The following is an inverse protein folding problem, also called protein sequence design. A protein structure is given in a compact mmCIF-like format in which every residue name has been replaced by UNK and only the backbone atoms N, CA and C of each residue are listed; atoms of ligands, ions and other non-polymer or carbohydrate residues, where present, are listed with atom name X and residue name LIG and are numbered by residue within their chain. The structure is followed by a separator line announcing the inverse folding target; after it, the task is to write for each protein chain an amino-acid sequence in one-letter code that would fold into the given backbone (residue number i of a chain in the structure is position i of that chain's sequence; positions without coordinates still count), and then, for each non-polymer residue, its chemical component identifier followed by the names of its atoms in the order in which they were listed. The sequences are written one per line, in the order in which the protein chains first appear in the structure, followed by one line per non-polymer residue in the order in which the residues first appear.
data_IF_661346584459
#
_entry.id   IF_661346584459
#
_cell.length_a   1.000
_cell.length_b   1.000
_cell.length_c   1.000
_cell.angle_alpha   90.00
_cell.angle_beta   90.00
_cell.angle_gamma   90.00
#
_symmetry.space_group_name_H-M   'P 1'
#
loop_
_entity.id
_entity.type
_entity.pdbx_description
1 polymer ?
#
# COMPACT_ATOMS: atom_id res chain seq x y z
N UNK A 1 -30.28 -78.62 -15.02
CA UNK A 1 -30.89 -77.73 -14.33
C UNK A 1 -30.41 -77.32 -12.82
N UNK A 2 -31.05 -78.41 -12.04
CA UNK A 2 -30.60 -77.67 -11.01
C UNK A 2 -29.13 -77.96 -10.25
N UNK A 3 -27.90 -78.38 -10.78
CA UNK A 3 -26.66 -77.66 -10.67
C UNK A 3 -26.49 -76.37 -10.51
N UNK A 4 -27.55 -75.89 -11.08
CA UNK A 4 -27.12 -74.30 -11.93
C UNK A 4 -27.94 -72.97 -10.74
N UNK A 5 -28.94 -73.98 -10.55
CA UNK A 5 -29.52 -73.07 -9.32
C UNK A 5 -29.00 -73.66 -7.69
N UNK A 6 -28.17 -75.00 -7.54
CA UNK A 6 -27.52 -75.12 -6.89
C UNK A 6 -25.95 -73.75 -6.18
N UNK A 7 -25.38 -74.02 -7.46
CA UNK A 7 -24.56 -73.16 -7.33
C UNK A 7 -24.82 -71.51 -7.03
N UNK A 8 -26.21 -71.06 -7.78
CA UNK A 8 -26.53 -69.57 -7.35
C UNK A 8 -27.01 -69.56 -6.45
N UNK A 9 -27.40 -70.62 -5.32
CA UNK A 9 -28.18 -70.06 -3.83
C UNK A 9 -26.98 -70.27 -3.15
N UNK A 10 -25.73 -71.55 -3.24
CA UNK A 10 -24.24 -71.34 -2.69
C UNK A 10 -23.57 -69.96 -3.23
N UNK A 11 -23.49 -69.55 -4.08
CA UNK A 11 -23.00 -67.95 -4.53
C UNK A 11 -23.87 -67.15 -3.40
N UNK A 12 -24.86 -67.07 -3.54
CA UNK A 12 -25.56 -66.01 -2.18
C UNK A 12 -25.52 -65.80 -0.78
N UNK A 13 -25.16 -67.40 -0.70
CA UNK A 13 -24.60 -67.74 0.60
C UNK A 13 -23.44 -67.29 1.16
N UNK A 14 -22.52 -67.10 0.48
CA UNK A 14 -21.17 -66.46 0.56
C UNK A 14 -21.25 -65.00 1.99
N UNK A 15 -20.17 -65.55 2.90
CA UNK A 15 -19.83 -64.16 3.62
C UNK A 15 -19.07 -63.16 2.96
N UNK A 16 -19.58 -62.12 2.84
CA UNK A 16 -19.44 -61.31 1.62
C UNK A 16 -20.20 -60.94 0.28
N UNK A 17 -20.85 -61.49 -0.02
CA UNK A 17 -21.87 -61.64 -1.21
C UNK A 17 -22.92 -60.39 -1.33
N UNK A 18 -22.52 -60.11 -2.26
CA UNK A 18 -23.48 -58.56 -2.65
C UNK A 18 -24.91 -58.44 -1.99
N UNK A 19 -25.27 -58.07 -0.50
CA UNK A 19 -26.21 -57.84 0.10
C UNK A 19 -27.15 -57.40 -0.72
N UNK A 20 -28.41 -57.84 -1.85
CA UNK A 20 -29.39 -57.67 -2.12
C UNK A 20 -30.29 -56.26 -1.04
N UNK A 21 -29.52 -55.05 -1.85
CA UNK A 21 -30.17 -53.60 -0.92
C UNK A 21 -31.57 -53.70 -1.18
N UNK A 22 -32.25 -53.73 0.56
CA UNK A 22 -33.60 -53.23 0.71
C UNK A 22 -34.14 -52.32 0.31
N UNK A 23 -35.19 -52.72 0.33
CA UNK A 23 -36.42 -51.05 -0.34
C UNK A 23 -35.81 -50.16 0.71
N UNK A 24 -35.78 -50.25 1.28
CA UNK A 24 -35.44 -49.54 2.91
C UNK A 24 -33.85 -48.71 2.34
N UNK A 25 -32.60 -49.31 2.44
CA UNK A 25 -31.47 -49.17 2.38
C UNK A 25 -31.39 -47.94 0.94
N UNK A 26 -32.54 -48.91 -0.12
CA UNK A 26 -32.66 -47.84 -1.44
C UNK A 26 -32.97 -46.37 -0.97
N UNK A 27 -34.16 -46.47 -0.28
CA UNK A 27 -35.10 -45.27 -0.08
C UNK A 27 -33.88 -44.62 0.85
N UNK A 28 -32.88 -44.99 2.05
CA UNK A 28 -32.08 -43.98 2.51
C UNK A 28 -31.02 -43.44 1.48
N UNK A 29 -30.42 -44.66 0.76
CA UNK A 29 -29.35 -43.62 0.01
C UNK A 29 -29.74 -42.64 -1.41
N UNK A 30 -30.87 -43.23 -1.87
CA UNK A 30 -31.88 -41.63 -2.46
C UNK A 30 -31.67 -40.88 -1.66
N UNK A 31 -32.40 -40.97 -0.37
CA UNK A 31 -32.44 -39.74 0.14
C UNK A 31 -30.67 -38.92 0.66
N UNK A 32 -30.23 -39.52 0.97
CA UNK A 32 -28.86 -39.35 1.69
C UNK A 32 -27.98 -38.57 0.22
N UNK A 33 -28.22 -39.17 -1.09
CA UNK A 33 -27.87 -38.96 -2.25
C UNK A 33 -28.44 -37.40 -2.89
N UNK A 34 -29.92 -37.14 -2.21
CA UNK A 34 -30.63 -36.13 -2.55
C UNK A 34 -30.19 -34.74 -1.80
N UNK A 35 -29.65 -35.26 -0.70
CA UNK A 35 -28.84 -34.28 0.50
C UNK A 35 -27.68 -33.74 0.46
N UNK A 36 -26.38 -34.69 -0.28
CA UNK A 36 -25.29 -34.26 -1.00
C UNK A 36 -25.56 -33.74 -1.96
N UNK A 37 -26.59 -33.77 -2.90
CA UNK A 37 -26.67 -33.31 -4.72
C UNK A 37 -27.26 -31.84 -4.05
N UNK A 38 -27.40 -31.38 -3.03
CA UNK A 38 -27.92 -30.15 -3.17
C UNK A 38 -27.21 -29.16 -2.49
N UNK A 39 -25.82 -29.68 -1.82
CA UNK A 39 -24.81 -28.69 -1.13
C UNK A 39 -23.55 -29.55 -2.39
N UNK A 40 -23.69 -29.81 -3.24
CA UNK A 40 -21.63 -29.93 -4.09
C UNK A 40 -21.97 -27.93 -4.44
N UNK A 41 -20.18 -27.72 -4.04
CA UNK A 41 -19.30 -26.65 -4.59
C UNK A 41 -20.08 -26.93 -6.33
N UNK A 42 -20.09 -25.62 -7.03
CA UNK A 42 -19.92 -25.20 -7.76
C UNK A 42 -18.90 -25.76 -8.52
N UNK A 43 -18.27 -27.09 -9.50
CA UNK A 43 -17.17 -27.18 -9.83
C UNK A 43 -16.23 -26.19 -10.74
N UNK A 44 -15.25 -25.62 -9.87
CA UNK A 44 -14.71 -24.81 -10.57
C UNK A 44 -14.58 -25.01 -12.19
N UNK A 45 -14.91 -23.25 -12.66
CA UNK A 45 -15.48 -23.44 -14.30
C UNK A 45 -13.60 -24.23 -14.89
N UNK A 46 -13.56 -25.26 -16.12
CA UNK A 46 -12.31 -25.59 -16.16
C UNK A 46 -11.16 -24.96 -16.81
N UNK A 47 -11.18 -23.81 -17.00
CA UNK A 47 -10.34 -22.57 -16.86
C UNK A 47 -10.09 -21.88 -16.28
N UNK A 48 -10.91 -21.80 -14.58
CA UNK A 48 -10.02 -21.33 -13.73
C UNK A 48 -9.21 -21.91 -13.25
N UNK A 49 -8.34 -23.03 -13.41
CA UNK A 49 -7.27 -23.43 -12.86
C UNK A 49 -6.09 -23.48 -13.71
N UNK A 50 -6.12 -23.39 -15.04
CA UNK A 50 -5.15 -22.32 -15.80
C UNK A 50 -4.52 -21.12 -15.94
N UNK A 51 -5.90 -20.58 -15.98
CA UNK A 51 -5.36 -19.45 -15.48
C UNK A 51 -5.37 -18.46 -14.00
N UNK A 52 -5.88 -19.34 -13.19
CA UNK A 52 -5.59 -19.09 -11.20
C UNK A 52 -3.64 -19.86 -11.96
N UNK A 53 -3.47 -20.70 -12.04
CA UNK A 53 -1.55 -20.49 -12.78
C UNK A 53 -0.86 -19.67 -13.12
N UNK A 54 -1.25 -19.28 -14.40
CA UNK A 54 -0.60 -18.27 -14.69
C UNK A 54 -0.91 -17.18 -14.09
N UNK A 55 -1.80 -16.64 -13.61
CA UNK A 55 -1.96 -15.36 -13.02
C UNK A 55 -0.99 -15.40 -11.32
N UNK A 56 -0.98 -16.46 -10.57
CA UNK A 56 -0.57 -16.61 -9.58
C UNK A 56 0.74 -17.40 -9.31
N UNK A 57 0.73 -18.16 -10.48
CA UNK A 57 1.80 -18.97 -10.39
C UNK A 57 3.23 -18.19 -11.37
N UNK A 58 2.72 -17.69 -12.81
CA UNK A 58 3.81 -17.05 -13.44
C UNK A 58 4.06 -16.13 -13.15
N UNK A 59 2.50 -14.98 -13.00
CA UNK A 59 2.33 -14.04 -13.19
C UNK A 59 3.04 -13.26 -11.54
N UNK A 60 2.49 -14.13 -10.33
CA UNK A 60 2.95 -13.19 -9.14
C UNK A 60 4.32 -14.17 -8.69
N UNK A 61 4.65 -15.64 -8.90
CA UNK A 61 5.49 -16.01 -8.62
C UNK A 61 6.76 -15.76 -9.46
N UNK A 62 6.77 -16.29 -10.72
CA UNK A 62 8.59 -16.63 -11.58
C UNK A 62 8.54 -14.93 -12.47
N UNK A 63 7.70 -13.88 -12.18
CA UNK A 63 7.95 -13.02 -13.17
C UNK A 63 7.63 -11.89 -11.47
N UNK A 64 6.90 -11.94 -10.57
CA UNK A 64 6.69 -11.08 -9.45
C UNK A 64 7.83 -11.30 -8.48
N UNK A 65 7.74 -12.13 -7.96
CA UNK A 65 8.65 -12.97 -6.82
C UNK A 65 10.53 -12.29 -7.01
N UNK A 66 11.10 -12.44 -8.55
CA UNK A 66 12.36 -12.11 -8.94
C UNK A 66 12.40 -10.42 -8.66
N UNK A 67 11.15 -9.92 -9.56
CA UNK A 67 11.43 -8.54 -9.27
C UNK A 67 10.95 -7.95 -7.71
N UNK A 68 10.14 -8.04 -7.11
CA UNK A 68 10.05 -7.88 -5.96
C UNK A 68 10.99 -7.96 -4.87
N UNK A 69 12.05 -9.49 -5.11
CA UNK A 69 13.24 -9.88 -4.67
C UNK A 69 14.00 -8.67 -4.64
N UNK A 70 14.50 -8.06 -6.03
CA UNK A 70 15.11 -7.47 -6.59
C UNK A 70 15.06 -5.73 -6.00
N UNK A 71 14.08 -5.89 -6.45
CA UNK A 71 13.43 -4.21 -5.28
C UNK A 71 13.96 -4.09 -4.27
N UNK A 72 13.29 -5.05 -3.21
CA UNK A 72 14.27 -5.28 -1.96
C UNK A 72 15.42 -4.80 -1.64
N UNK A 73 15.76 -6.19 -2.21
CA UNK A 73 17.87 -5.93 -2.10
C UNK A 73 18.28 -4.56 -2.70
N UNK A 74 17.85 -4.12 -3.47
CA UNK A 74 18.22 -2.40 -3.93
C UNK A 74 18.09 -2.15 -2.58
N UNK A 75 16.84 -1.38 -2.17
CA UNK A 75 16.54 -0.94 -1.26
C UNK A 75 17.61 -0.98 -0.07
N UNK A 76 17.35 -2.29 0.33
CA UNK A 76 18.32 -2.98 1.25
C UNK A 76 19.85 -2.36 1.42
N UNK A 77 20.19 -2.22 0.19
CA UNK A 77 21.52 -2.03 0.05
C UNK A 77 22.04 -0.59 0.05
N UNK A 78 20.85 0.11 -0.11
CA UNK A 78 20.52 1.85 0.43
C UNK A 78 20.82 2.53 1.71
N UNK A 79 21.88 2.81 2.00
CA UNK A 79 22.30 3.77 3.53
C UNK A 79 22.47 4.66 3.20
N UNK A 80 21.69 6.05 3.84
CA UNK A 80 21.76 7.06 3.46
C UNK A 80 21.88 7.69 4.99
N UNK A 81 22.81 8.78 5.50
CA UNK A 81 22.96 9.34 6.65
C UNK A 81 23.13 10.58 6.69
N UNK A 82 23.22 11.37 7.60
CA UNK A 82 23.88 13.09 7.50
C UNK A 82 24.30 12.90 8.60
N UNK A 83 25.99 13.21 8.25
CA UNK A 83 27.05 13.26 9.89
C UNK A 83 26.58 14.65 10.24
N UNK A 84 27.28 14.62 11.72
CA UNK A 84 27.20 16.07 12.26
C UNK A 84 28.46 16.63 11.56
N UNK A 85 29.33 16.39 11.04
CA UNK A 85 29.95 17.86 10.23
C UNK A 85 29.48 18.34 9.02
N UNK A 86 28.09 17.79 8.79
CA UNK A 86 27.29 18.15 7.04
C UNK A 86 28.00 16.98 6.24
N UNK A 87 28.11 16.01 6.29
CA UNK A 87 29.01 15.50 5.11
C UNK A 87 27.31 14.10 5.07
N UNK A 88 27.54 14.09 3.32
CA UNK A 88 26.53 13.25 3.19
C UNK A 88 26.55 12.24 2.78
N UNK A 89 26.68 10.74 3.59
CA UNK A 89 26.91 9.28 3.39
C UNK A 89 25.79 8.84 2.13
N UNK A 90 26.28 8.08 1.38
CA UNK A 90 25.58 7.27 0.63
C UNK A 90 25.96 6.21 -0.18
N UNK A 91 25.61 4.97 0.32
CA UNK A 91 26.19 3.45 0.04
C UNK A 91 27.46 3.10 0.18
N UNK A 92 27.63 3.65 1.17
CA UNK A 92 29.53 3.77 2.06
C UNK A 92 30.69 4.75 1.47
N UNK A 93 29.46 5.76 0.33
CA UNK A 93 30.59 6.65 0.46
C UNK A 93 30.26 7.98 1.15
N UNK A 94 31.07 8.99 1.26
CA UNK A 94 30.64 10.32 1.79
C UNK A 94 30.97 11.08 1.00
N UNK A 95 30.28 12.20 0.82
CA UNK A 95 30.13 13.63 0.23
C UNK A 95 30.31 14.54 1.15
N UNK A 96 31.47 15.37 1.36
CA UNK A 96 31.71 16.16 2.12
C UNK A 96 31.05 18.03 1.80
N UNK A 97 29.92 18.55 3.10
CA UNK A 97 29.21 19.48 2.40
C UNK A 97 29.50 20.36 1.23
N UNK A 98 30.91 20.61 1.40
CA UNK A 98 31.29 21.82 0.46
C UNK A 98 31.51 20.88 -1.26
N UNK A 99 31.40 19.64 -1.44
CA UNK A 99 30.97 19.04 -2.74
C UNK A 99 29.84 18.98 -3.05
N UNK A 100 28.68 19.13 -2.10
CA UNK A 100 27.36 19.29 -2.70
C UNK A 100 27.20 20.39 -2.98
N UNK A 101 26.70 21.07 -5.09
CA UNK A 101 26.50 21.80 -5.27
C UNK A 101 25.36 22.15 -5.31
N UNK A 102 24.35 21.65 -5.19
CA UNK A 102 22.87 22.28 -5.06
C UNK A 102 21.65 21.06 -4.34
N UNK A 103 20.77 21.11 -4.65
CA UNK A 103 19.10 20.03 -3.94
C UNK A 103 18.11 20.30 -4.67
N UNK A 104 17.87 19.81 -5.72
CA UNK A 104 16.27 19.91 -6.20
C UNK A 104 15.45 19.63 -5.65
N UNK A 105 14.70 20.66 -4.83
CA UNK A 105 13.23 20.46 -3.89
C UNK A 105 11.83 20.44 -4.84
N UNK A 106 11.99 20.19 -6.11
CA UNK A 106 10.85 20.41 -7.37
C UNK A 106 9.76 19.43 -6.89
N UNK A 107 10.08 18.62 -6.47
CA UNK A 107 9.35 17.35 -6.11
C UNK A 107 9.01 17.26 -4.65
N UNK A 108 10.05 17.59 -3.84
CA UNK A 108 9.75 17.46 -2.31
C UNK A 108 8.62 17.56 -1.77
N UNK A 109 7.32 18.70 -1.84
CA UNK A 109 6.29 19.34 -1.16
C UNK A 109 5.28 18.73 -1.79
N UNK A 110 5.35 17.64 -3.25
CA UNK A 110 4.42 17.50 -4.01
C UNK A 110 4.74 16.08 -3.97
N UNK A 111 5.99 15.30 -3.99
CA UNK A 111 6.30 13.64 -3.60
C UNK A 111 6.86 13.58 -2.88
N UNK A 112 7.35 13.84 -1.86
CA UNK A 112 8.59 13.85 -1.20
C UNK A 112 9.53 13.31 -1.81
N UNK A 113 10.22 13.54 -2.68
CA UNK A 113 11.06 13.59 -3.40
C UNK A 113 12.04 14.16 -3.44
N UNK A 114 13.25 14.68 -3.10
CA UNK A 114 14.42 15.68 -3.09
C UNK A 114 15.64 15.43 -4.44
N UNK A 115 16.65 15.69 -4.87
CA UNK A 115 17.35 15.01 -5.70
C UNK A 115 19.14 16.25 -5.16
N UNK A 116 19.96 15.17 -4.86
CA UNK A 116 21.07 15.93 -3.91
C UNK A 116 21.69 16.22 -5.74
N UNK A 117 22.54 17.12 -5.22
CA UNK A 117 23.50 17.04 -6.70
C UNK A 117 24.79 17.55 -5.92
N UNK A 118 25.86 16.69 -6.51
CA UNK A 118 27.34 17.03 -6.12
C UNK A 118 27.96 18.00 -7.22
N UNK A 119 29.08 18.21 -7.19
CA UNK A 119 30.05 19.31 -7.95
C UNK A 119 30.76 18.14 -8.77
N UNK A 120 30.73 17.12 -8.76
CA UNK A 120 30.96 16.59 -9.68
C UNK A 120 30.22 15.51 -10.69
N UNK A 121 29.17 16.38 -10.58
CA UNK A 121 27.69 16.07 -11.45
C UNK A 121 26.97 14.80 -10.97
N UNK A 122 27.06 13.71 -9.66
CA UNK A 122 26.49 13.25 -9.49
C UNK A 122 24.83 13.36 -8.80
N UNK A 123 23.77 12.57 -9.49
CA UNK A 123 22.74 12.87 -8.52
C UNK A 123 22.60 12.07 -8.18
N UNK A 124 21.85 12.47 -6.77
CA UNK A 124 21.31 11.27 -5.59
C UNK A 124 20.20 11.45 -5.41
N UNK A 125 19.07 10.62 -5.99
CA UNK A 125 17.51 11.04 -5.14
C UNK A 125 17.59 9.98 -3.93
N UNK A 126 16.50 11.28 -3.34
CA UNK A 126 16.11 10.98 -1.69
C UNK A 126 14.57 10.91 -1.80
N UNK A 127 13.97 9.80 -1.31
CA UNK A 127 12.92 9.64 -1.39
C UNK A 127 12.31 8.89 0.00
N UNK A 128 11.32 9.79 0.63
CA UNK A 128 11.27 9.84 1.76
C UNK A 128 10.21 8.50 2.38
N UNK A 129 9.42 8.40 1.41
CA UNK A 129 8.67 7.17 1.18
C UNK A 129 9.10 5.60 1.16
N UNK A 130 10.09 5.73 0.89
CA UNK A 130 11.19 4.75 0.66
C UNK A 130 12.24 4.56 1.96
N UNK A 131 12.83 5.49 2.12
CA UNK A 131 13.64 5.77 3.15
C UNK A 131 12.87 7.04 4.18
N UNK A 132 13.42 6.13 5.69
CA UNK A 132 12.85 6.51 6.49
C UNK A 132 13.71 7.83 6.99
N UNK A 133 13.38 8.72 7.76
CA UNK A 133 14.43 10.28 8.35
C UNK A 133 14.84 10.92 7.20
N UNK A 134 14.35 10.51 5.60
CA UNK A 134 14.72 11.15 4.58
C UNK A 134 14.58 12.82 5.08
N UNK A 135 13.33 13.58 5.06
CA UNK A 135 13.38 14.88 5.67
C UNK A 135 14.32 15.16 6.49
N UNK A 136 14.87 14.59 7.18
CA UNK A 136 15.96 15.45 8.14
C UNK A 136 17.51 15.62 7.30
N UNK A 137 17.86 14.35 6.58
CA UNK A 137 18.87 14.59 5.77
C UNK A 137 18.60 16.04 4.66
N UNK A 138 17.42 15.54 4.03
CA UNK A 138 16.94 16.68 2.99
C UNK A 138 16.80 18.14 3.77
N UNK A 139 16.29 18.80 4.62
CA UNK A 139 15.52 19.81 5.48
C UNK A 139 17.46 19.92 5.83
N UNK A 140 17.90 19.24 6.42
CA UNK A 140 19.44 19.56 7.00
C UNK A 140 20.20 20.16 5.93
N UNK A 141 20.17 19.55 4.59
CA UNK A 141 20.89 20.18 3.34
C UNK A 141 20.69 21.33 3.05
N UNK A 142 19.10 21.22 2.78
CA UNK A 142 18.17 22.13 2.37
C UNK A 142 18.50 23.78 3.18
N UNK A 143 18.25 23.18 4.75
CA UNK A 143 18.42 24.78 5.07
C UNK A 143 19.85 25.12 5.00
N UNK A 144 20.66 24.74 5.08
CA UNK A 144 21.99 25.34 5.01
C UNK A 144 22.41 26.10 3.56
N UNK A 145 21.61 25.02 1.94
CA UNK A 145 22.24 25.81 1.04
C UNK A 145 21.04 27.04 0.83
N UNK A 146 20.19 26.64 1.47
CA UNK A 146 19.14 27.97 0.77
C UNK A 146 17.90 28.19 2.67
N UNK A 147 18.88 28.64 3.47
CA UNK A 147 18.27 29.08 4.32
C UNK A 147 16.86 29.97 5.18
N UNK A 148 16.98 30.74 3.94
CA UNK A 148 15.33 31.32 4.22
C UNK A 148 14.20 30.77 3.56
N UNK A 149 14.43 29.58 2.93
CA UNK A 149 13.40 29.11 1.77
C UNK A 149 13.30 28.05 2.36
N UNK A 150 13.99 26.85 3.42
CA UNK A 150 14.02 25.81 3.56
C UNK A 150 13.96 25.47 5.42
N UNK A 151 13.15 25.08 5.98
CA UNK A 151 13.69 24.48 7.59
C UNK A 151 14.67 23.43 7.62
N UNK A 152 15.43 22.91 8.81
CA UNK A 152 15.91 21.65 9.06
C UNK A 152 15.16 20.42 8.97
N UNK A 153 14.10 20.63 9.26
CA UNK A 153 12.52 19.66 9.24
C UNK A 153 12.19 19.41 7.74
N UNK A 154 13.01 20.25 6.62
CA UNK A 154 12.57 20.36 5.12
C UNK A 154 11.25 20.58 5.17
N UNK A 155 10.61 21.90 5.51
CA UNK A 155 9.39 23.10 5.42
C UNK A 155 9.61 23.86 4.48
N UNK A 156 8.73 24.11 3.77
CA UNK A 156 9.16 25.62 2.79
C UNK A 156 8.53 26.60 4.12
N UNK A 157 9.59 27.94 4.07
CA UNK A 157 9.57 28.53 4.92
C UNK A 157 8.69 29.54 3.95
N UNK A 158 8.61 29.70 2.93
CA UNK A 158 8.18 30.61 2.40
C UNK A 158 6.68 30.54 1.92
N UNK A 159 5.83 29.51 2.37
CA UNK A 159 4.64 28.92 1.94
C UNK A 159 4.33 29.09 3.55
N UNK A 160 5.13 28.24 4.12
CA UNK A 160 4.21 28.60 5.93
C UNK A 160 4.20 30.19 6.18
N UNK A 161 5.48 31.18 5.59
CA UNK A 161 4.38 32.39 5.92
C UNK A 161 3.87 33.15 5.08
N UNK A 162 3.19 32.66 4.04
CA UNK A 162 2.39 33.24 3.48
C UNK A 162 0.86 32.05 3.62
N UNK A 163 1.05 31.47 4.36
CA UNK A 163 -0.30 31.00 5.11
C UNK A 163 -0.24 31.58 6.67
N UNK A 164 0.46 31.94 7.18
CA UNK A 164 0.79 32.74 8.39
C UNK A 164 -0.20 34.18 8.46
N UNK A 165 0.30 34.69 7.17
CA UNK A 165 -0.24 36.34 6.40
C UNK A 165 -1.78 36.26 5.98
N UNK A 166 -2.57 35.04 5.47
CA UNK A 166 -3.56 34.81 5.31
C UNK A 166 -4.10 34.55 6.49
N UNK A 167 -3.94 33.60 7.53
CA UNK A 167 -4.73 33.83 8.90
C UNK A 167 -4.66 34.99 9.24
N UNK A 168 -3.88 35.54 9.81
CA UNK A 168 -3.87 37.09 10.37
C UNK A 168 -4.99 38.13 9.44
N UNK A 169 -4.85 38.02 7.86
CA UNK A 169 -5.68 38.79 7.21
C UNK A 169 -7.22 38.14 7.70
N UNK A 170 -7.55 36.67 7.48
CA UNK A 170 -9.20 36.46 8.13
C UNK A 170 -9.20 36.82 9.45
N UNK A 171 -8.39 37.06 10.19
CA UNK A 171 -8.88 36.96 11.37
C UNK A 171 -9.21 38.15 11.72
N UNK A 172 -8.09 39.28 11.62
CA UNK A 172 -8.31 40.83 11.09
C UNK A 172 -10.03 41.03 10.38
N UNK A 173 -9.98 40.71 8.95
CA UNK A 173 -11.44 40.78 8.72
C UNK A 173 -12.46 40.30 9.43
N UNK A 174 -12.47 39.12 10.22
CA UNK A 174 -13.52 38.65 11.34
C UNK A 174 -13.98 39.54 12.45
N UNK A 175 -12.76 39.78 13.19
CA UNK A 175 -12.45 41.28 13.97
C UNK A 175 -12.85 42.52 13.57
N UNK A 176 -12.54 42.79 12.31
CA UNK A 176 -13.32 44.41 11.75
C UNK A 176 -14.81 44.11 11.54
N UNK A 177 -15.75 42.68 11.18
CA UNK A 177 -16.82 42.40 11.16
C UNK A 177 -17.46 42.77 12.43
N UNK A 178 -16.83 42.02 13.29
CA UNK A 178 -17.40 41.68 15.06
C UNK A 178 -17.71 43.37 15.59
N UNK A 179 -16.80 44.22 14.96
CA UNK A 179 -16.67 45.41 15.33
C UNK A 179 -17.93 46.36 14.84
N UNK A 180 -18.64 46.08 13.98
CA UNK A 180 -19.79 46.96 13.60
C UNK A 180 -20.75 47.07 14.45
N UNK A 181 -20.94 48.48 15.06
CA UNK A 181 -21.87 48.51 15.82
C UNK A 181 -23.44 48.45 15.17
N UNK A 182 -24.58 47.42 15.91
CA UNK A 182 -25.63 47.54 15.12
C UNK A 182 -26.02 48.58 15.38
N UNK A 183 -26.38 49.76 14.14
CA UNK A 183 -27.09 50.67 13.68
C UNK A 183 -28.48 50.37 14.24
N UNK A 184 -29.16 51.17 15.52
CA UNK A 184 -30.11 51.14 16.48
C UNK A 184 -31.55 51.75 15.35
N UNK A 185 -32.08 51.10 14.86
CA UNK A 185 -33.07 51.75 13.93
C UNK A 185 -34.30 52.09 14.99
N UNK A 186 -34.23 52.98 15.54
CA UNK A 186 -34.50 53.98 17.07
C UNK A 186 -36.13 54.69 15.62
N UNK A 187 -36.84 54.76 14.88
CA UNK A 187 -37.74 55.82 14.45
C UNK A 187 -38.53 56.16 15.56
N UNK A 188 -38.41 57.09 16.09
CA UNK A 188 -39.07 58.03 17.21
C UNK A 188 -40.53 57.74 16.32
N UNK A 189 -41.65 57.66 16.32
CA UNK A 189 -43.07 58.27 15.65
C UNK A 189 -43.64 59.30 16.91
N UNK A 190 -43.74 60.26 16.96
CA UNK A 190 -44.23 61.81 17.05
C UNK A 190 -45.54 61.44 16.64
N UNK A 191 -47.15 61.59 17.19
CA UNK A 191 -48.28 61.74 17.14
C UNK A 191 -48.92 62.58 18.52
#
# INVERSE_FOLDING_TARGET
AEEMEAKARAAAAAPGAAQTLSAEDVKAYEAAKAVVDKGKPVAPAAYDRPVQMWLYIIGCGVLGVPWFLWEWLSAASKKYRLNADGSFEFNGRTIPMEDIADIDMAKWMSKSVATVVAKDGTRITLDDYKFKNSNLIIGGIAARLYPNDWDTDGRDLNKIRAQEEAVAASDAAELAAASQPAADSATDKTV
#
